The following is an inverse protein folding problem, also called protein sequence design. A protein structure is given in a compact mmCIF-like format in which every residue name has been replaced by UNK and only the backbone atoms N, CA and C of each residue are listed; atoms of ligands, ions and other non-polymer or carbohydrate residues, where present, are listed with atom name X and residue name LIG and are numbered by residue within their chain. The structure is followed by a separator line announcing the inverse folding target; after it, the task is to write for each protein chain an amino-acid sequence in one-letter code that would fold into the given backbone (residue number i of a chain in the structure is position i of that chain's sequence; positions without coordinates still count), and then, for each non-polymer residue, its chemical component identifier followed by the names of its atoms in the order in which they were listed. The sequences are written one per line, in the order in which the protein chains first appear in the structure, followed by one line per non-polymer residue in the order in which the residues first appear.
data_IF_213994726771
#
_entry.id   IF_213994726771
#
_cell.length_a   1.000
_cell.length_b   1.000
_cell.length_c   1.000
_cell.angle_alpha   90.00
_cell.angle_beta   90.00
_cell.angle_gamma   90.00
#
_symmetry.space_group_name_H-M   'P 1'
#
loop_
_entity.id
_entity.type
_entity.pdbx_description
1 polymer ?
#
# COMPACT_ATOMS: atom_id res chain seq x y z
N UNK A 1 17.90 -27.48 -32.43
CA UNK A 1 16.94 -26.26 -32.01
C UNK A 1 16.09 -26.59 -30.63
N UNK A 2 16.15 -27.73 -29.86
CA UNK A 2 15.68 -27.92 -28.42
C UNK A 2 16.59 -27.23 -27.11
N UNK A 3 18.05 -27.12 -27.95
CA UNK A 3 18.84 -26.84 -26.71
C UNK A 3 19.27 -25.06 -26.78
N UNK A 4 18.72 -24.38 -27.86
CA UNK A 4 18.89 -22.92 -28.00
C UNK A 4 17.58 -22.32 -27.43
N UNK A 5 16.45 -23.28 -26.99
CA UNK A 5 15.40 -22.86 -26.13
C UNK A 5 15.57 -22.70 -24.49
N UNK A 6 16.58 -24.28 -24.39
CA UNK A 6 16.70 -24.10 -23.01
C UNK A 6 17.94 -22.77 -22.50
N UNK A 7 18.58 -22.43 -23.17
CA UNK A 7 19.64 -21.61 -22.73
C UNK A 7 19.42 -20.56 -22.97
N UNK A 8 17.90 -19.87 -23.44
CA UNK A 8 16.84 -18.20 -23.59
C UNK A 8 16.77 -18.17 -22.51
N UNK A 9 16.09 -19.61 -21.47
CA UNK A 9 15.43 -19.70 -20.39
C UNK A 9 15.99 -19.73 -19.09
N UNK A 10 17.25 -20.15 -19.06
CA UNK A 10 17.80 -19.89 -18.03
C UNK A 10 18.51 -18.25 -18.13
N UNK A 11 19.30 -17.87 -19.45
CA UNK A 11 19.55 -16.96 -19.03
C UNK A 11 18.51 -15.60 -18.57
N UNK A 12 17.22 -15.57 -18.93
CA UNK A 12 15.68 -15.09 -18.83
C UNK A 12 15.73 -15.33 -16.76
N UNK A 13 15.82 -16.49 -16.57
CA UNK A 13 15.69 -16.59 -14.82
C UNK A 13 17.18 -15.73 -13.96
N UNK A 14 18.45 -15.93 -14.98
CA UNK A 14 19.44 -15.51 -14.11
C UNK A 14 19.24 -13.89 -14.20
N UNK A 15 18.76 -12.85 -15.35
CA UNK A 15 18.80 -12.12 -15.16
C UNK A 15 17.57 -11.46 -14.70
N UNK A 16 16.27 -12.15 -14.40
CA UNK A 16 15.15 -11.87 -13.04
C UNK A 16 15.72 -11.75 -11.39
N UNK A 17 16.72 -12.55 -11.06
CA UNK A 17 16.71 -12.77 -10.30
C UNK A 17 17.99 -11.50 -9.64
N UNK A 18 18.66 -10.82 -10.62
CA UNK A 18 19.36 -9.39 -10.36
C UNK A 18 18.28 -8.33 -10.21
N UNK A 19 17.49 -8.33 -11.15
CA UNK A 19 16.18 -7.23 -10.98
C UNK A 19 15.77 -7.17 -10.02
N UNK A 20 15.12 -8.55 -9.35
CA UNK A 20 14.55 -9.16 -8.30
C UNK A 20 15.44 -8.22 -6.71
N UNK A 21 16.94 -9.02 -6.99
CA UNK A 21 17.91 -8.10 -5.69
C UNK A 21 17.88 -6.36 -5.81
N UNK A 22 18.09 -6.30 -7.53
CA UNK A 22 18.37 -4.54 -7.56
C UNK A 22 16.69 -3.52 -6.98
N UNK A 23 15.83 -4.70 -6.73
CA UNK A 23 14.80 -3.64 -6.88
C UNK A 23 14.51 -3.39 -4.77
N UNK A 24 14.95 -4.77 -4.60
CA UNK A 24 14.93 -4.69 -2.62
C UNK A 24 15.81 -3.74 -2.48
N UNK A 25 17.32 -3.48 -3.04
CA UNK A 25 18.21 -2.98 -2.47
C UNK A 25 18.05 -1.52 -2.67
N UNK A 26 17.51 -0.68 -3.66
CA UNK A 26 16.78 0.62 -4.27
C UNK A 26 15.65 0.62 -3.15
N UNK A 27 14.80 -0.03 -2.83
CA UNK A 27 13.56 -0.16 -1.88
C UNK A 27 14.05 0.21 -0.53
N UNK A 28 14.81 -0.64 -0.02
CA UNK A 28 15.39 -0.90 1.68
C UNK A 28 16.39 0.53 1.49
N UNK A 29 17.00 1.05 0.65
CA UNK A 29 17.63 2.41 0.50
C UNK A 29 16.77 3.37 0.61
N UNK A 30 15.62 3.55 0.36
CA UNK A 30 14.61 4.73 0.52
C UNK A 30 14.16 4.13 1.35
N UNK A 31 13.91 3.20 2.42
CA UNK A 31 13.00 2.90 3.06
C UNK A 31 14.42 3.50 4.55
N UNK A 32 15.17 3.38 4.28
CA UNK A 32 16.52 3.54 5.23
C UNK A 32 16.46 4.99 5.03
N UNK A 33 16.24 5.89 4.23
CA UNK A 33 15.97 7.11 4.19
C UNK A 33 15.15 7.99 5.25
N UNK A 34 14.02 7.32 4.41
CA UNK A 34 12.29 7.54 5.15
C UNK A 34 12.62 7.06 6.76
N UNK A 35 13.31 6.74 7.50
CA UNK A 35 13.63 6.29 8.35
C UNK A 35 14.07 7.01 9.14
N UNK A 36 15.43 7.61 8.70
CA UNK A 36 16.35 8.28 9.14
C UNK A 36 16.03 10.05 9.63
N UNK A 37 15.00 10.07 8.31
CA UNK A 37 14.40 11.09 8.16
C UNK A 37 13.45 11.86 9.33
N UNK A 38 13.00 10.48 9.88
CA UNK A 38 11.53 10.60 10.79
C UNK A 38 12.41 10.56 12.02
N UNK A 39 13.70 10.07 12.15
CA UNK A 39 14.42 9.75 13.54
C UNK A 39 14.91 11.18 13.37
N UNK A 40 15.89 11.91 12.90
CA UNK A 40 16.39 13.19 13.05
C UNK A 40 15.45 14.50 12.96
N UNK A 41 14.27 14.17 12.25
CA UNK A 41 13.49 15.62 12.16
C UNK A 41 12.39 15.19 13.34
N UNK A 42 11.54 14.41 13.37
CA UNK A 42 10.60 14.32 14.61
C UNK A 42 11.25 14.05 15.93
N UNK A 43 11.92 12.59 16.12
CA UNK A 43 11.63 12.00 17.50
C UNK A 43 13.21 11.93 18.33
N UNK A 44 14.45 12.74 17.70
CA UNK A 44 15.46 13.00 18.16
C UNK A 44 15.71 12.15 19.21
N UNK A 45 15.82 10.61 19.34
CA UNK A 45 15.90 9.84 20.25
C UNK A 45 15.37 8.80 19.77
N UNK A 46 15.67 7.54 19.74
CA UNK A 46 15.25 6.17 19.25
C UNK A 46 14.52 5.25 20.53
N UNK A 47 13.63 5.33 20.37
CA UNK A 47 12.12 5.07 21.60
C UNK A 47 12.01 3.13 21.31
N UNK A 48 11.85 2.61 22.04
CA UNK A 48 11.40 1.32 21.95
C UNK A 48 10.14 1.46 21.61
N UNK A 49 10.09 0.21 20.05
CA UNK A 49 9.09 0.14 19.12
C UNK A 49 8.57 0.64 17.88
N UNK A 50 10.29 2.22 17.95
CA UNK A 50 10.09 2.62 16.90
C UNK A 50 10.04 1.83 15.46
N UNK A 51 9.21 2.48 14.35
CA UNK A 51 8.89 1.81 13.20
C UNK A 51 7.91 0.84 13.25
N UNK A 52 7.05 0.28 14.66
CA UNK A 52 6.50 -0.73 14.73
C UNK A 52 4.88 -0.39 13.77
N UNK A 53 4.62 -1.38 12.86
CA UNK A 53 3.30 -1.22 11.89
C UNK A 53 3.55 -0.36 10.78
N UNK A 54 5.15 0.66 10.64
CA UNK A 54 5.29 0.90 9.21
C UNK A 54 5.71 0.38 8.00
N UNK A 55 6.03 -0.79 8.27
CA UNK A 55 5.98 -1.40 7.01
C UNK A 55 4.81 -2.64 6.65
N UNK A 56 4.17 -2.68 7.49
CA UNK A 56 2.74 -3.00 7.03
C UNK A 56 1.64 -1.80 6.75
N UNK A 57 1.84 -0.59 7.07
CA UNK A 57 1.03 0.64 6.51
C UNK A 57 1.27 0.41 5.17
N UNK A 58 2.90 0.46 4.87
CA UNK A 58 3.62 0.88 3.51
C UNK A 58 2.94 -0.28 2.65
N UNK A 59 2.69 -1.29 2.99
CA UNK A 59 2.11 -2.39 2.17
C UNK A 59 0.34 -2.31 1.59
N UNK A 60 -0.03 -1.74 2.73
CA UNK A 60 -1.83 -1.29 2.29
C UNK A 60 -1.62 0.06 1.72
N UNK A 61 -1.12 0.68 1.86
CA UNK A 61 -1.25 1.89 1.08
C UNK A 61 -0.26 1.55 -0.48
N UNK A 62 0.39 0.53 -0.86
CA UNK A 62 0.90 0.21 -2.33
C UNK A 62 -0.18 -0.22 -2.80
N UNK A 63 -1.23 -1.36 -1.68
CA UNK A 63 -2.17 -1.76 -2.32
C UNK A 63 -3.45 -1.09 -2.63
N UNK A 64 -3.95 -0.32 -1.53
CA UNK A 64 -4.96 0.75 -2.04
C UNK A 64 -4.04 1.53 -3.39
N UNK A 65 -3.21 1.78 -3.63
CA UNK A 65 -2.79 2.85 -4.83
C UNK A 65 -2.80 1.87 -6.31
N UNK A 66 -3.06 0.26 -6.02
CA UNK A 66 -2.61 -0.54 -6.74
C UNK A 66 -1.81 -0.69 -7.64
N UNK A 67 -0.34 -0.35 -6.76
CA UNK A 67 1.22 -0.33 -7.32
C UNK A 67 1.40 0.25 -8.72
N UNK A 68 0.20 1.63 -8.69
CA UNK A 68 0.61 2.74 -9.82
C UNK A 68 1.39 4.15 -8.99
N UNK A 69 2.67 4.70 -8.99
CA UNK A 69 3.16 5.60 -7.80
C UNK A 69 2.42 6.49 -7.54
N UNK A 70 1.83 7.29 -9.19
CA UNK A 70 1.10 8.70 -8.52
C UNK A 70 -0.14 8.36 -7.55
N UNK A 71 -0.79 7.23 -7.00
CA UNK A 71 -2.03 7.06 -7.00
C UNK A 71 -1.69 6.41 -5.31
N UNK A 72 -0.05 6.13 -5.40
CA UNK A 72 0.66 5.62 -3.61
C UNK A 72 0.52 6.63 -3.18
N UNK A 73 1.35 7.90 -3.95
CA UNK A 73 1.89 8.98 -2.85
C UNK A 73 0.87 10.08 -2.35
N UNK A 74 -0.69 10.09 -3.09
CA UNK A 74 -1.47 10.66 -2.88
C UNK A 74 -2.66 9.53 -1.51
N UNK A 75 -2.28 7.87 -1.44
CA UNK A 75 -2.68 7.56 -0.56
C UNK A 75 -2.03 7.73 0.93
N UNK A 76 -0.97 8.01 0.40
CA UNK A 76 0.58 8.59 1.27
C UNK A 76 0.10 9.48 2.33
N UNK A 77 -0.02 10.26 1.52
CA UNK A 77 -0.53 12.06 1.62
C UNK A 77 -1.91 11.75 2.79
N UNK A 78 -3.06 11.12 2.68
CA UNK A 78 -3.70 10.38 3.42
C UNK A 78 -3.51 9.58 4.71
N UNK A 79 -2.84 8.89 4.31
CA UNK A 79 -2.70 7.99 6.02
C UNK A 79 -1.64 8.66 6.77
N UNK A 80 -0.69 10.04 6.42
CA UNK A 80 0.50 11.04 7.17
C UNK A 80 -0.69 11.82 7.69
N UNK A 81 -1.37 12.36 7.12
CA UNK A 81 -2.44 13.30 7.40
C UNK A 81 -3.14 12.59 8.48
N UNK A 82 -3.86 11.02 8.55
CA UNK A 82 -4.61 10.60 9.95
C UNK A 82 -3.92 10.44 11.08
N UNK A 83 -2.71 9.74 10.91
CA UNK A 83 -1.58 9.59 11.63
C UNK A 83 -1.59 10.64 12.39
N UNK A 84 -0.77 11.97 11.89
CA UNK A 84 -0.82 12.88 12.52
C UNK A 84 -2.06 13.36 13.43
N UNK A 85 -2.95 13.37 12.77
CA UNK A 85 -4.16 14.06 13.57
C UNK A 85 -4.64 12.92 14.24
N UNK A 86 -4.40 11.66 14.47
CA UNK A 86 -4.17 10.47 15.92
C UNK A 86 -3.60 10.90 16.72
N UNK A 87 -2.31 11.55 16.74
CA UNK A 87 -1.72 11.86 17.78
C UNK A 87 -1.86 13.23 18.26
N UNK A 88 -2.26 14.24 17.21
CA UNK A 88 -2.70 15.33 17.97
C UNK A 88 -4.02 15.04 18.90
N UNK A 89 -5.11 14.35 18.58
CA UNK A 89 -6.57 14.04 19.33
C UNK A 89 -5.91 13.45 20.60
N UNK A 90 -4.87 12.46 20.58
CA UNK A 90 -4.22 11.68 21.58
C UNK A 90 -3.94 12.75 22.63
N UNK A 91 -2.97 14.09 22.59
CA UNK A 91 -2.35 14.88 23.37
C UNK A 91 -3.65 16.27 24.02
N UNK A 92 -4.77 16.23 23.24
CA UNK A 92 -5.58 16.58 23.58
C UNK A 92 -6.45 16.11 24.37
N UNK A 93 -7.41 15.02 24.02
CA UNK A 93 -8.57 14.25 24.62
C UNK A 93 -7.98 12.94 25.66
N UNK A 94 -6.64 12.83 25.43
CA UNK A 94 -6.56 11.42 26.55
C UNK A 94 -6.84 10.17 25.21
N UNK A 95 -7.13 10.24 24.33
CA UNK A 95 -8.06 9.25 23.84
C UNK A 95 -6.73 8.02 23.23
N UNK A 96 -6.26 7.39 23.63
CA UNK A 96 -5.78 6.31 22.85
C UNK A 96 -5.30 5.99 21.11
N UNK A 97 -4.72 6.13 20.68
CA UNK A 97 -4.12 6.50 19.31
C UNK A 97 -4.82 4.81 18.67
N UNK A 98 -4.77 3.61 19.35
CA UNK A 98 -5.40 2.62 18.81
C UNK A 98 -6.86 2.42 18.47
N UNK A 99 -7.55 3.64 19.02
CA UNK A 99 -8.47 3.61 18.01
C UNK A 99 -8.53 4.33 16.27
N UNK A 100 -7.47 5.01 16.31
CA UNK A 100 -7.22 5.25 14.79
C UNK A 100 -7.15 4.33 14.61
N UNK A 101 -5.93 3.68 14.96
CA UNK A 101 -5.33 2.22 14.07
C UNK A 101 -6.54 1.31 13.73
N UNK A 102 -7.65 1.10 14.61
CA UNK A 102 -8.79 0.34 14.05
C UNK A 102 -9.58 0.73 12.94
N UNK A 103 -9.68 2.29 13.18
CA UNK A 103 -10.11 2.93 11.51
C UNK A 103 -9.33 2.94 10.63
N UNK A 104 -8.46 2.98 10.98
CA UNK A 104 -7.12 3.18 9.95
C UNK A 104 -7.68 1.57 8.85
N UNK A 105 -7.30 0.52 9.87
CA UNK A 105 -7.75 -0.95 9.49
C UNK A 105 -8.55 -0.91 8.90
N UNK A 106 -9.96 -0.65 9.20
CA UNK A 106 -11.21 -0.64 8.29
C UNK A 106 -11.35 -0.25 7.11
N UNK A 107 -10.90 1.28 7.25
CA UNK A 107 -10.74 2.08 5.63
C UNK A 107 -10.03 1.19 4.65
N UNK A 108 -8.77 0.48 5.30
CA UNK A 108 -7.89 -0.87 4.29
C UNK A 108 -8.47 -2.05 4.31
N UNK A 109 -9.56 -2.81 4.86
CA UNK A 109 -10.12 -3.68 4.36
C UNK A 109 -11.19 -3.39 3.40
N UNK A 110 -12.12 -2.41 3.76
CA UNK A 110 -13.21 -1.91 2.96
C UNK A 110 -12.81 -1.38 1.85
N UNK A 111 -11.47 -0.94 1.36
CA UNK A 111 -10.68 -0.48 0.42
C UNK A 111 -10.15 -1.61 -0.86
N UNK A 112 -9.66 -2.46 0.13
CA UNK A 112 -9.24 -4.05 -0.91
C UNK A 112 -10.28 -4.64 -0.77
N UNK A 113 -11.34 -4.38 -0.38
CA UNK A 113 -12.78 -5.77 -0.43
C UNK A 113 -13.44 -4.98 -1.71
N UNK A 114 -13.48 -3.78 -2.15
CA UNK A 114 -14.46 -2.74 -2.69
C UNK A 114 -13.43 -2.79 -3.91
N UNK A 115 -12.09 -2.76 -4.34
CA UNK A 115 -11.13 -2.98 -5.43
C UNK A 115 -11.35 -4.46 -6.02
N UNK A 116 -11.17 -5.49 -4.86
CA UNK A 116 -10.87 -6.85 -5.10
C UNK A 116 -12.64 -6.86 -5.79
N UNK A 117 -13.60 -6.65 -5.66
CA UNK A 117 -15.11 -6.58 -5.95
C UNK A 117 -15.02 -5.84 -7.48
N UNK A 118 -14.40 -4.91 -7.55
CA UNK A 118 -14.53 -4.27 -8.67
C UNK A 118 -13.85 -4.61 -10.00
N UNK A 119 -12.68 -5.82 -9.64
CA UNK A 119 -12.48 -6.86 -10.76
C UNK A 119 -12.66 -8.06 -10.97
N UNK A 120 -13.54 -8.29 -10.15
CA UNK A 120 -13.96 -9.74 -10.37
C UNK A 120 -15.19 -9.39 -11.62
N UNK A 121 -14.88 -10.76 -12.48
CA UNK A 121 -15.95 -10.63 -13.79
C UNK A 121 -17.72 -10.01 -13.63
N UNK A 122 -17.89 -11.29 -12.77
CA UNK A 122 -19.38 -11.45 -11.83
C UNK A 122 -19.60 -10.32 -11.70
N UNK A 123 -19.03 -9.13 -10.56
CA UNK A 123 -19.31 -7.65 -10.67
C UNK A 123 -19.76 -6.87 -11.56
N UNK A 124 -18.86 -7.07 -12.87
CA UNK A 124 -19.06 -6.23 -13.73
C UNK A 124 -20.35 -6.84 -14.67
N UNK A 125 -20.68 -7.52 -14.42
CA UNK A 125 -21.87 -8.30 -15.58
C UNK A 125 -23.15 -7.60 -14.70
N UNK A 126 -23.05 -7.82 -13.29
CA UNK A 126 -24.54 -7.40 -12.42
C UNK A 126 -24.28 -5.63 -12.38
N UNK A 127 -23.28 -5.08 -12.10
CA UNK A 127 -23.47 -3.41 -12.90
C UNK A 127 -23.94 -3.48 -14.40
N UNK A 128 -23.56 -4.37 -15.18
CA UNK A 128 -23.71 -4.41 -16.36
C UNK A 128 -25.59 -4.29 -16.36
N UNK A 129 -25.98 -5.78 -16.32
CA UNK A 129 -27.68 -5.55 -16.20
C UNK A 129 -28.66 -4.32 -15.52
N UNK A 130 -27.68 -3.51 -14.11
CA UNK A 130 -28.15 -2.56 -13.12
C UNK A 130 -28.36 -1.43 -14.61
N UNK A 131 -27.15 -1.35 -15.16
CA UNK A 131 -27.10 -0.23 -15.72
C UNK A 131 -28.22 -0.06 -17.44
N UNK A 132 -28.49 -1.45 -17.51
CA UNK A 132 -29.34 -1.67 -18.76
C UNK A 132 -30.88 -1.85 -18.19
N UNK A 133 -31.05 -2.01 -16.99
CA UNK A 133 -32.67 -1.59 -16.66
C UNK A 133 -33.12 -0.50 -16.26
N UNK A 134 -31.65 0.14 -15.79
CA UNK A 134 -32.03 1.77 -15.56
C UNK A 134 -32.13 2.50 -17.04
N UNK A 135 -31.81 2.31 -17.98
CA UNK A 135 -32.35 2.75 -19.57
C UNK A 135 -33.35 2.12 -20.28
N UNK A 136 -34.02 0.68 -20.05
CA UNK A 136 -35.01 0.73 -19.87
C UNK A 136 -36.46 0.90 -19.22
N UNK A 137 -36.26 1.78 -18.56
CA UNK A 137 -36.95 2.83 -17.58
C UNK A 137 -37.03 4.01 -17.31
N UNK A 138 -36.16 4.45 -18.31
CA UNK A 138 -36.69 5.80 -18.91
C UNK A 138 -36.31 5.79 -20.17
#
# INVERSE_FOLDING_TARGET
EITTRLVGSEMCIRDRKKYILMSFIVSGAIAGLGGSAELLGTQFRLINGFGNGYGFDGVAMALIGQLHPLATIVVAIFFAALRVGSTTMQAATGVPTSVSDIIQALVIVFTVAGLAMVKLPGFKAFLGRLTERRKEAA
#
